data_IF_982656442335
#
_entry.id   IF_982656442335
#
_cell.length_a   1.000
_cell.length_b   1.000
_cell.length_c   1.000
_cell.angle_alpha   90.00
_cell.angle_beta   90.00
_cell.angle_gamma   90.00
#
_symmetry.space_group_name_H-M   'P 1'
#
loop_
_entity.id
_entity.type
_entity.pdbx_description
1 polymer ?
#
# COMPACT_ATOMS: atom_id res chain seq x y z
N UNK A 1 -10.05 -17.70 -0.99
CA UNK A 1 -9.75 -17.09 0.13
C UNK A 1 -8.39 -15.86 0.52
N UNK A 2 -8.88 -14.61 0.45
CA UNK A 2 -7.64 -13.41 0.83
C UNK A 2 -7.09 -14.25 1.86
N UNK A 3 -5.43 -13.00 1.63
CA UNK A 3 -4.60 -13.59 2.77
C UNK A 3 -4.28 -12.24 3.81
N UNK A 4 -4.03 -12.01 5.00
CA UNK A 4 -3.65 -10.88 5.42
C UNK A 4 -2.44 -10.61 5.30
N UNK A 5 -2.24 -9.45 4.90
CA UNK A 5 -0.88 -9.08 5.09
C UNK A 5 -0.48 -7.65 5.47
N UNK A 6 0.32 -7.55 6.46
CA UNK A 6 1.08 -6.85 7.06
C UNK A 6 1.80 -5.60 6.59
N UNK A 7 0.85 -4.14 6.54
CA UNK A 7 2.09 -2.39 6.18
C UNK A 7 3.08 -2.50 6.76
N UNK A 8 4.24 -2.55 5.74
CA UNK A 8 5.96 -2.20 5.82
C UNK A 8 5.97 -0.64 7.18
N UNK A 9 6.81 -1.33 8.34
CA UNK A 9 6.55 -0.67 9.14
C UNK A 9 7.13 1.38 8.75
N UNK A 10 7.65 1.24 7.68
CA UNK A 10 8.19 2.29 6.73
C UNK A 10 7.29 2.78 5.96
N UNK A 11 6.23 2.20 5.79
CA UNK A 11 5.34 2.99 5.23
C UNK A 11 4.07 3.27 5.89
N UNK A 12 3.81 2.63 7.27
CA UNK A 12 3.08 2.45 8.59
C UNK A 12 3.14 4.09 8.85
N UNK A 13 4.61 4.78 9.26
CA UNK A 13 5.60 5.74 9.84
C UNK A 13 5.14 6.64 8.78
N UNK A 14 5.47 6.80 7.56
CA UNK A 14 5.00 8.02 6.42
C UNK A 14 3.24 8.36 6.57
N UNK A 15 2.26 7.11 6.55
CA UNK A 15 1.22 7.06 6.59
C UNK A 15 0.47 7.89 7.70
N UNK A 16 1.09 7.52 8.61
CA UNK A 16 0.65 7.44 10.13
C UNK A 16 1.01 9.64 10.58
N UNK A 17 1.82 9.83 9.70
CA UNK A 17 2.35 11.30 9.53
C UNK A 17 1.28 12.34 8.58
N UNK A 18 0.73 11.68 8.11
CA UNK A 18 -0.29 11.80 6.86
C UNK A 18 -2.03 12.15 7.58
N UNK A 19 -2.05 11.26 8.65
CA UNK A 19 -3.47 10.97 8.98
C UNK A 19 -3.21 11.59 10.53
N UNK A 20 -1.97 11.93 11.02
CA UNK A 20 -2.28 12.46 12.76
C UNK A 20 -2.42 11.05 13.57
N UNK A 21 -2.76 10.03 13.32
CA UNK A 21 -2.66 8.21 14.50
C UNK A 21 -2.11 6.87 13.49
N UNK A 22 -2.01 6.37 14.64
CA UNK A 22 -1.31 5.00 14.04
C UNK A 22 -2.55 4.21 13.37
N UNK A 23 -1.85 3.18 11.88
CA UNK A 23 -2.51 2.56 11.06
C UNK A 23 -2.58 1.18 11.91
N UNK A 24 -1.79 0.76 12.92
CA UNK A 24 -1.75 -1.03 13.47
C UNK A 24 -3.25 -1.21 13.42
N UNK A 25 -3.85 -0.84 13.75
CA UNK A 25 -5.45 -1.39 13.84
C UNK A 25 -6.08 -1.66 12.66
N UNK A 26 -5.51 -1.26 11.19
CA UNK A 26 -6.08 -1.64 10.17
C UNK A 26 -6.08 -2.68 9.46
N UNK A 27 -6.39 -3.70 9.17
CA UNK A 27 -6.07 -4.98 8.35
C UNK A 27 -5.97 -4.80 7.15
N UNK A 28 -5.22 -5.46 6.20
CA UNK A 28 -5.11 -5.39 4.60
C UNK A 28 -5.46 -7.21 4.24
N UNK A 29 -6.28 -7.31 3.55
CA UNK A 29 -6.52 -8.46 3.12
C UNK A 29 -6.42 -8.45 1.61
N UNK A 30 -5.01 -9.36 0.92
CA UNK A 30 -4.53 -9.39 -0.34
C UNK A 30 -5.74 -10.51 -1.18
N UNK A 31 -6.17 -10.31 -2.46
CA UNK A 31 -6.40 -11.35 -3.03
C UNK A 31 -7.85 -11.62 -3.06
N UNK A 32 -8.63 -10.66 -2.09
CA UNK A 32 -9.95 -11.10 -1.64
C UNK A 32 -11.22 -10.81 -3.01
N UNK A 33 -11.97 -12.13 -2.60
CA UNK A 33 -12.93 -12.59 -3.81
C UNK A 33 -13.85 -11.49 -3.50
N UNK A 34 -14.00 -10.75 -2.57
CA UNK A 34 -14.83 -9.93 -1.66
C UNK A 34 -14.67 -8.48 -2.76
N UNK A 35 -13.29 -8.15 -2.72
CA UNK A 35 -12.58 -6.86 -3.65
C UNK A 35 -13.35 -7.38 -4.99
N UNK A 36 -13.15 -8.49 -5.23
CA UNK A 36 -13.59 -8.99 -6.90
C UNK A 36 -14.89 -8.82 -7.13
N UNK A 37 -15.85 -9.04 -6.01
CA UNK A 37 -17.65 -8.80 -6.65
C UNK A 37 -17.78 -7.30 -7.29
N UNK A 38 -16.73 -6.60 -6.39
CA UNK A 38 -16.78 -4.98 -7.10
C UNK A 38 -16.58 -4.54 -8.08
N UNK A 39 -16.92 -4.51 -9.13
CA UNK A 39 -16.36 -5.12 -10.48
C UNK A 39 -15.18 -3.75 -11.17
N UNK A 40 -15.65 -3.10 -10.60
CA UNK A 40 -14.94 -1.48 -10.90
C UNK A 40 -13.61 -0.73 -9.80
N UNK A 41 -13.57 -1.37 -8.62
CA UNK A 41 -12.86 -1.36 -7.37
C UNK A 41 -11.71 -2.23 -7.23
N UNK A 42 -10.39 -1.42 -7.21
CA UNK A 42 -9.45 -2.35 -6.99
C UNK A 42 -9.27 -2.37 -5.82
N UNK A 43 -9.71 -1.34 -5.22
CA UNK A 43 -9.08 -2.21 -3.46
C UNK A 43 -10.88 -1.72 -3.16
N UNK A 44 -11.45 -2.33 -1.75
CA UNK A 44 -12.78 -1.84 -1.18
C UNK A 44 -12.54 -1.97 0.19
N UNK A 45 -12.93 -0.96 0.90
CA UNK A 45 -13.26 -0.58 2.70
C UNK A 45 -14.48 -1.18 3.61
N UNK A 46 -14.30 -1.70 4.78
CA UNK A 46 -15.01 -1.65 5.52
C UNK A 46 -14.98 -1.45 6.68
N UNK A 47 -15.18 -0.93 7.87
CA UNK A 47 -14.52 -0.73 8.75
C UNK A 47 -13.49 -0.51 8.97
N UNK A 48 -12.58 -1.40 9.58
CA UNK A 48 -11.05 -1.64 9.76
C UNK A 48 -10.06 -2.74 9.17
N UNK A 49 -10.63 -2.77 7.65
CA UNK A 49 -10.26 -3.22 6.41
C UNK A 49 -10.50 -3.04 5.02
N UNK A 50 -9.06 -2.96 4.42
CA UNK A 50 -8.66 -2.64 2.89
C UNK A 50 -8.93 -4.00 2.50
N UNK A 51 -9.80 -4.05 1.76
CA UNK A 51 -9.82 -5.41 0.73
C UNK A 51 -9.52 -5.65 -0.56
N UNK A 52 -7.90 -5.95 -0.98
CA UNK A 52 -7.59 -5.67 -1.87
C UNK A 52 -7.78 -6.63 -3.01
N UNK A 53 -7.95 -6.40 -4.29
CA UNK A 53 -8.21 -7.37 -5.44
C UNK A 53 -7.01 -7.75 -5.98
N UNK A 54 -5.94 -7.40 -5.54
CA UNK A 54 -4.54 -7.61 -6.29
C UNK A 54 -3.65 -7.78 -5.30
N UNK A 55 -2.56 -7.67 -5.37
CA UNK A 55 -1.53 -7.99 -4.19
C UNK A 55 -1.27 -6.90 -2.94
N UNK A 56 -0.70 -7.01 -1.98
CA UNK A 56 -0.22 -6.43 -1.21
C UNK A 56 0.86 -5.23 -1.67
N UNK A 57 1.73 -5.91 -2.25
CA UNK A 57 2.99 -4.91 -2.94
C UNK A 57 3.00 -4.08 -3.88
N UNK A 58 1.14 -4.53 -4.45
CA UNK A 58 1.12 -3.42 -5.56
C UNK A 58 0.14 -2.17 -4.87
N UNK A 59 -0.46 -2.60 -3.97
CA UNK A 59 -0.90 -1.38 -3.12
C UNK A 59 0.09 -0.55 -2.32
N UNK A 60 1.19 -1.25 -1.74
CA UNK A 60 2.14 -0.30 -0.72
C UNK A 60 2.65 0.72 -1.95
N UNK A 61 3.35 0.35 -3.00
CA UNK A 61 3.69 1.02 -4.75
C UNK A 61 2.75 1.88 -4.93
N UNK A 62 1.82 2.19 -4.48
CA UNK A 62 0.97 3.09 -4.66
C UNK A 62 0.31 4.41 -3.67
N UNK A 63 1.14 5.44 -3.37
CA UNK A 63 1.07 6.34 -2.02
C UNK A 63 -0.51 6.44 -2.41
N UNK A 64 -0.57 7.08 -3.50
CA UNK A 64 -2.01 7.93 -3.80
C UNK A 64 -3.43 6.52 -3.41
N UNK A 65 -3.17 5.44 -3.74
CA UNK A 65 -4.43 4.34 -3.74
C UNK A 65 -4.44 4.26 -1.91
N UNK A 66 -3.39 4.25 -1.16
CA UNK A 66 -3.28 3.74 0.15
C UNK A 66 -4.13 5.18 0.61
N UNK A 67 -3.53 6.24 0.70
CA UNK A 67 -4.46 7.29 1.06
C UNK A 67 -5.76 7.48 1.07
N UNK A 68 -6.24 7.24 0.09
CA UNK A 68 -7.62 7.25 -0.18
C UNK A 68 -8.07 5.93 0.31
N UNK A 69 -7.93 5.01 0.31
CA UNK A 69 -8.24 3.74 1.20
C UNK A 69 -8.34 3.83 2.48
N UNK A 70 -7.22 4.81 3.00
CA UNK A 70 -7.11 4.96 4.44
C UNK A 70 -8.16 5.84 4.67
N UNK A 71 -8.45 7.50 4.00
CA UNK A 71 -9.29 8.04 4.29
C UNK A 71 -10.55 7.56 4.69
N UNK A 72 -10.89 6.29 3.90
CA UNK A 72 -12.14 5.76 4.09
C UNK A 72 -12.23 5.14 5.25
N UNK A 73 -11.11 4.54 5.84
CA UNK A 73 -10.97 3.77 6.95
C UNK A 73 -11.45 4.64 8.09
N UNK A 74 -10.43 5.45 8.62
CA UNK A 74 -10.12 6.31 9.85
C UNK A 74 -11.31 7.49 9.42
N UNK A 75 -11.52 8.16 8.26
CA UNK A 75 -12.38 9.57 8.01
C UNK A 75 -13.29 9.43 8.33
N UNK A 76 -13.88 8.13 7.73
CA UNK A 76 -15.48 7.96 6.99
C UNK A 76 -16.07 6.70 7.54
N UNK A 77 -15.50 5.25 7.98
CA UNK A 77 -15.69 4.34 8.72
C UNK A 77 -15.54 4.60 10.36
N UNK A 78 -14.84 5.08 10.58
CA UNK A 78 -14.42 5.18 12.07
C UNK A 78 -14.77 6.16 13.16
N UNK A 79 -15.29 7.21 12.06
CA UNK A 79 -16.41 8.26 13.24
C UNK A 79 -17.62 7.83 13.16
N UNK A 80 -18.39 6.81 11.65
CA UNK A 80 -19.58 6.35 11.40
C UNK A 80 -20.25 6.98 10.81
N UNK A 81 -19.68 7.72 10.02
CA UNK A 81 -19.93 9.07 8.67
C UNK A 81 -20.63 8.15 7.51
N UNK A 82 -19.54 7.07 6.98
CA UNK A 82 -19.93 6.21 6.62
C UNK A 82 -20.05 4.94 6.51
N UNK A 83 -21.59 4.65 6.35
CA UNK A 83 -22.33 3.41 6.44
C UNK A 83 -22.52 2.37 4.94
N UNK A 84 -22.59 1.42 4.69
CA UNK A 84 -23.27 0.77 3.73
C UNK A 84 -25.11 1.49 3.14
N UNK A 85 -25.69 1.34 3.75
CA UNK A 85 -26.49 2.19 3.50
C UNK A 85 -26.35 4.02 2.79
N UNK A 86 -25.83 4.51 3.64
CA UNK A 86 -25.33 6.00 3.31
C UNK A 86 -24.41 5.80 2.00
N UNK A 87 -23.31 5.18 1.89
CA UNK A 87 -22.78 4.94 0.60
C UNK A 87 -23.87 4.69 -0.25
N UNK A 88 -24.16 3.68 -0.62
CA UNK A 88 -25.21 3.03 -1.40
C UNK A 88 -26.48 3.93 -1.78
N UNK A 89 -27.02 5.09 -0.93
CA UNK A 89 -27.56 5.90 -1.52
C UNK A 89 -27.32 7.52 -2.04
N UNK A 90 -25.84 8.09 -1.78
CA UNK A 90 -24.95 8.99 -2.44
C UNK A 90 -24.73 7.93 -3.81
N UNK A 91 -24.49 7.02 -4.07
CA UNK A 91 -24.27 6.38 -5.25
C UNK A 91 -25.48 6.59 -6.56
N UNK A 92 -26.86 6.31 -5.62
CA UNK A 92 -27.52 6.39 -6.49
C UNK A 92 -28.53 7.64 -6.81
N UNK A 93 -27.84 8.34 -5.61
CA UNK A 93 -28.50 10.64 -5.94
C UNK A 93 -27.50 10.99 -6.95
N UNK A 94 -26.18 10.40 -6.93
CA UNK A 94 -25.23 11.19 -7.59
C UNK A 94 -24.14 10.37 -8.32
N UNK A 95 -24.65 9.25 -8.43
CA UNK A 95 -23.36 8.21 -8.89
C UNK A 95 -22.25 8.07 -8.16
N UNK A 96 -21.21 7.17 -8.86
CA UNK A 96 -20.13 6.50 -8.03
C UNK A 96 -18.90 7.77 -8.01
N UNK A 97 -18.76 8.65 -9.07
CA UNK A 97 -17.58 9.61 -9.07
C UNK A 97 -18.09 10.99 -8.29
N UNK A 98 -19.54 11.37 -8.21
CA UNK A 98 -19.83 12.40 -7.33
C UNK A 98 -20.09 12.22 -5.98
N UNK A 99 -20.46 11.02 -5.50
CA UNK A 99 -20.30 10.30 -4.23
C UNK A 99 -19.42 10.96 -3.36
N UNK A 100 -19.77 11.34 -2.19
CA UNK A 100 -19.48 12.63 -1.20
C UNK A 100 -17.96 12.02 -0.53
N UNK A 101 -18.04 11.03 -0.54
CA UNK A 101 -16.87 9.86 0.50
C UNK A 101 -15.58 9.56 -0.85
N UNK A 102 -16.48 9.29 -1.76
CA UNK A 102 -15.53 9.43 -2.92
C UNK A 102 -14.67 10.43 -3.34
N UNK A 103 -15.38 11.51 -3.15
CA UNK A 103 -15.04 13.11 -3.38
C UNK A 103 -13.74 12.89 -2.03
N UNK A 104 -14.16 13.04 -0.99
CA UNK A 104 -13.55 13.45 0.14
C UNK A 104 -12.38 12.55 -0.01
N UNK A 105 -12.48 11.50 -0.06
CA UNK A 105 -11.25 10.19 -0.12
C UNK A 105 -10.51 10.92 -1.16
N UNK A 106 -10.68 10.87 -2.57
CA UNK A 106 -9.95 11.17 -3.88
C UNK A 106 -9.03 12.97 -3.28
N UNK A 107 -9.69 13.97 -2.84
CA UNK A 107 -9.49 15.19 -2.11
C UNK A 107 -8.11 14.72 -1.06
N UNK A 108 -8.40 13.99 -0.08
CA UNK A 108 -7.42 13.88 0.93
C UNK A 108 -6.35 13.07 0.15
N UNK A 109 -6.33 12.29 -0.59
CA UNK A 109 -5.36 12.06 -1.10
C UNK A 109 -4.71 12.87 -2.12
N UNK A 110 -5.43 13.53 -3.09
CA UNK A 110 -4.21 14.96 -3.81
C UNK A 110 -3.40 15.54 -3.14
N UNK A 111 -4.46 15.77 -1.58
CA UNK A 111 -3.53 16.82 -0.66
C UNK A 111 -2.59 16.78 -0.01
N UNK A 112 -2.39 15.67 0.36
CA UNK A 112 -1.45 14.37 1.08
C UNK A 112 -0.47 13.97 0.21
N UNK A 113 -0.40 13.82 -1.08
CA UNK A 113 0.24 12.85 -2.19
C UNK A 113 1.39 12.89 -2.16
N UNK A 114 1.83 14.16 -2.56
CA UNK A 114 3.36 15.00 -2.50
C UNK A 114 4.11 14.79 -1.48
N UNK A 115 3.34 15.01 -0.32
CA UNK A 115 4.36 15.13 1.02
C UNK A 115 4.39 14.02 1.50
N UNK A 116 3.80 12.53 1.07
CA UNK A 116 3.99 10.90 1.24
C UNK A 116 4.80 10.40 0.77
N UNK A 117 4.91 10.98 -0.74
CA UNK A 117 5.69 10.10 -1.98
C UNK A 117 7.46 10.55 -0.73
N UNK A 118 7.53 12.10 -0.50
CA UNK A 118 8.81 12.58 -0.44
C UNK A 118 9.08 11.79 1.14
N UNK A 119 8.51 11.74 2.03
CA UNK A 119 8.79 10.73 3.56
C UNK A 119 8.75 9.59 3.07
N UNK A 120 8.30 9.04 1.91
CA UNK A 120 8.59 7.37 1.28
C UNK A 120 10.13 7.70 0.76
N UNK A 121 10.19 8.46 0.15
CA UNK A 121 12.13 8.53 -0.63
C UNK A 121 12.62 8.54 0.41
N UNK A 122 12.45 9.52 1.56
CA UNK A 122 13.64 9.75 2.39
C UNK A 122 13.78 8.66 3.53
N UNK A 123 12.91 7.67 3.54
CA UNK A 123 12.65 6.24 4.36
C UNK A 123 13.53 5.24 3.15
N UNK A 124 13.06 5.63 2.31
CA UNK A 124 14.18 4.40 1.59
C UNK A 124 15.53 4.56 1.32
N UNK A 125 15.79 5.85 1.12
CA UNK A 125 17.20 6.15 1.22
C UNK A 125 17.54 6.19 2.55
N UNK A 126 17.14 6.12 3.59
CA UNK A 126 17.91 6.38 5.27
C UNK A 126 18.05 4.30 5.47
N UNK A 127 17.45 3.85 4.53
CA UNK A 127 17.26 2.13 4.98
C UNK A 127 18.54 1.89 4.13
N UNK A 128 18.59 2.04 2.61
CA UNK A 128 19.85 1.87 1.75
C UNK A 128 21.46 2.36 2.49
N UNK A 129 21.15 3.28 3.19
CA UNK A 129 22.38 3.90 4.09
C UNK A 129 22.39 3.21 4.90
N UNK A 130 21.63 2.72 5.67
CA UNK A 130 22.07 1.37 6.77
C UNK A 130 22.44 0.39 6.83
N UNK A 131 22.12 -0.10 5.31
CA UNK A 131 22.41 -1.50 4.99
C UNK A 131 23.09 -1.50 3.51
N UNK A 132 24.38 -1.10 2.92
CA UNK A 132 24.59 -0.73 1.65
C UNK A 132 24.55 -2.03 0.99
N UNK A 133 23.99 -2.22 -0.10
CA UNK A 133 24.05 -3.73 -0.39
C UNK A 133 25.66 -4.16 -1.06
N UNK A 134 26.29 -4.71 0.13
CA UNK A 134 28.14 -5.06 -0.72
C UNK A 134 27.74 -5.90 -1.59
N UNK A 135 27.56 -5.36 -2.90
CA UNK A 135 27.96 -6.13 -3.95
C UNK A 135 29.42 -6.81 -3.63
N UNK A 136 29.07 -8.02 -3.69
CA UNK A 136 29.87 -9.14 -3.63
C UNK A 136 30.42 -9.06 -5.06
N UNK A 137 31.61 -8.42 -5.22
CA UNK A 137 32.40 -9.15 -6.28
C UNK A 137 32.63 -9.95 -6.15
N UNK A 138 31.77 -10.88 -7.36
CA UNK A 138 32.67 -12.51 -7.36
C UNK A 138 33.70 -11.67 -8.27
N UNK A 139 35.21 -12.38 -7.69
CA UNK A 139 36.50 -12.45 -8.38
C UNK A 139 36.31 -13.76 -8.95
N UNK A 140 35.80 -13.22 -10.42
CA UNK A 140 35.73 -14.33 -11.02
C UNK A 140 37.43 -14.95 -11.48
N UNK A 141 38.78 -14.56 -10.96
CA UNK A 141 39.83 -14.68 -11.41
C UNK A 141 40.01 -16.42 -10.51
N UNK A 142 39.44 -16.09 -9.43
CA UNK A 142 39.70 -17.43 -8.74
C UNK A 142 38.98 -18.91 -9.29
N UNK A 143 37.90 -18.75 -10.17
CA UNK A 143 37.38 -19.82 -10.57
C UNK A 143 38.46 -20.20 -11.76
N UNK A 144 38.89 -19.17 -12.37
CA UNK A 144 39.87 -19.80 -13.76
C UNK A 144 41.10 -20.58 -13.13
N UNK A 145 41.62 -20.49 -12.19
CA UNK A 145 42.93 -20.72 -11.69
C UNK A 145 42.43 -22.26 -11.25
N UNK A 146 41.28 -22.57 -11.33
CA UNK A 146 41.27 -24.37 -10.12
C UNK A 146 41.15 -25.37 -11.92
N UNK A 147 40.59 -24.61 -13.46
CA UNK A 147 40.38 -25.82 -14.07
C UNK A 147 41.04 -26.18 -15.10
N UNK A 148 42.20 -24.79 -14.90
CA UNK A 148 43.94 -25.54 -15.64
C UNK A 148 44.80 -26.69 -15.28
N UNK A 149 44.47 -26.70 -13.41
CA UNK A 149 45.33 -28.17 -13.14
C UNK A 149 45.03 -29.43 -13.49
N UNK A 150 43.55 -29.97 -14.02
CA UNK A 150 43.21 -31.09 -13.79
C UNK A 150 43.34 -31.72 -15.47
N UNK A 151 43.99 -31.17 -16.33
CA UNK A 151 43.53 -31.20 -17.45
C UNK A 151 45.07 -31.90 -18.18
N UNK A 152 46.21 -32.87 -16.98
CA UNK A 152 47.08 -33.27 -17.55
C UNK A 152 47.43 -34.04 -16.42
N UNK A 153 46.43 -35.00 -16.91
CA UNK A 153 46.37 -36.64 -16.19
C UNK A 153 46.10 -37.60 -16.91
#
# INVERSE_FOLDING_TARGET
MGRDVSLPARVAGCLAEAFGESLDHVRIVEHSLFARLHIRAVATTRRRRIYLRGSGTDFFDNPWLMLHEYCHVLKQWEPGELTTPRYLLECLRRGYWNNRFEVEAREFADVHLARTVAALQRARASAEQRFPVVEAACDADEYCAHRERHADR
#
